data_IF_859741153460
#
_entry.id   IF_859741153460
#
_cell.length_a   1.000
_cell.length_b   1.000
_cell.length_c   1.000
_cell.angle_alpha   90.00
_cell.angle_beta   90.00
_cell.angle_gamma   90.00
#
_symmetry.space_group_name_H-M   'P 1'
#
loop_
_entity.id
_entity.type
_entity.pdbx_description
1 polymer ?
#
# COMPACT_ATOMS: atom_id res chain seq x y z
N UNK A 1 16.84 -14.04 12.16
CA UNK A 1 16.74 -12.59 11.42
C UNK A 1 15.47 -12.53 10.93
N UNK A 2 14.61 -11.05 11.49
CA UNK A 2 13.41 -11.13 11.12
C UNK A 2 13.49 -10.08 9.97
N UNK A 3 12.58 -10.70 8.81
CA UNK A 3 12.51 -9.88 7.93
C UNK A 3 11.62 -8.57 7.81
N UNK A 4 12.39 -7.08 8.00
CA UNK A 4 11.30 -6.05 8.57
C UNK A 4 10.10 -5.97 7.49
N UNK A 5 10.30 -6.70 6.49
CA UNK A 5 9.24 -6.36 5.18
C UNK A 5 8.62 -7.87 4.77
N UNK A 6 7.63 -8.21 4.46
CA UNK A 6 6.76 -9.13 4.03
C UNK A 6 7.53 -9.73 2.84
N UNK A 7 7.84 -11.20 2.34
CA UNK A 7 8.15 -11.72 1.41
C UNK A 7 7.00 -12.13 0.22
N UNK A 8 5.85 -12.13 0.74
CA UNK A 8 4.42 -12.53 -0.03
C UNK A 8 3.44 -11.51 -0.13
N UNK A 9 2.91 -11.49 -1.29
CA UNK A 9 2.09 -10.50 -1.65
C UNK A 9 0.70 -11.51 -2.47
N UNK A 10 -0.55 -11.50 -2.15
CA UNK A 10 -1.72 -11.56 -2.76
C UNK A 10 -2.41 -10.83 -3.60
N UNK A 11 -2.10 -11.34 -4.95
CA UNK A 11 -2.95 -11.01 -6.12
C UNK A 11 -4.96 -10.65 -6.60
N UNK A 12 -5.27 -11.40 -5.48
CA UNK A 12 -6.87 -11.55 -5.44
C UNK A 12 -7.36 -10.07 -4.23
N UNK A 13 -5.88 -10.14 -3.30
CA UNK A 13 -6.96 -9.01 -2.19
C UNK A 13 -5.85 -7.54 -3.13
N UNK A 14 -5.17 -7.72 -4.01
CA UNK A 14 -4.33 -6.58 -4.62
C UNK A 14 -5.58 -6.30 -5.49
N UNK A 15 -6.64 -7.15 -6.23
CA UNK A 15 -7.66 -6.52 -7.34
C UNK A 15 -8.46 -6.40 -6.42
N UNK A 16 -9.35 -6.87 -5.58
CA UNK A 16 -10.43 -6.59 -4.50
C UNK A 16 -9.58 -5.17 -4.30
N UNK A 17 -8.94 -4.93 -3.69
CA UNK A 17 -8.57 -3.18 -3.61
C UNK A 17 -8.21 -2.34 -4.16
N UNK A 18 -8.20 -2.54 -5.30
CA UNK A 18 -8.12 -1.82 -6.88
C UNK A 18 -9.83 -1.47 -7.44
N UNK A 19 -10.83 -2.94 -7.22
CA UNK A 19 -12.20 -2.85 -7.46
C UNK A 19 -13.17 -2.24 -6.62
N UNK A 20 -12.42 -2.19 -5.53
CA UNK A 20 -12.91 -1.02 -3.97
C UNK A 20 -13.10 0.19 -4.60
N UNK A 21 -11.65 0.86 -5.02
CA UNK A 21 -11.20 1.85 -5.39
C UNK A 21 -12.15 2.37 -6.42
N UNK A 22 -12.59 2.03 -7.62
CA UNK A 22 -13.56 1.49 -8.71
C UNK A 22 -14.20 2.02 -8.52
N UNK A 23 -14.99 1.15 -7.41
CA UNK A 23 -16.48 1.63 -6.95
C UNK A 23 -17.16 2.45 -6.95
N UNK A 24 -18.46 2.73 -7.26
CA UNK A 24 -19.22 3.93 -7.01
C UNK A 24 -18.95 4.55 -5.59
N UNK A 25 -19.33 3.67 -4.73
CA UNK A 25 -19.45 4.22 -3.49
C UNK A 25 -18.18 4.89 -3.16
N UNK A 26 -17.15 4.21 -2.86
CA UNK A 26 -15.90 4.86 -2.55
C UNK A 26 -15.16 6.23 -3.75
N UNK A 27 -15.90 6.35 -4.87
CA UNK A 27 -15.18 7.23 -5.81
C UNK A 27 -16.39 8.45 -5.39
N UNK A 28 -17.86 8.31 -4.78
CA UNK A 28 -18.98 9.45 -4.75
C UNK A 28 -17.98 9.89 -3.34
N UNK A 29 -17.43 9.44 -2.54
CA UNK A 29 -17.22 10.24 -1.47
C UNK A 29 -15.69 10.93 -1.62
N UNK A 30 -14.69 10.54 -2.45
CA UNK A 30 -13.95 11.22 -3.31
C UNK A 30 -14.35 12.66 -3.74
N UNK A 31 -15.27 12.26 -4.64
CA UNK A 31 -15.79 12.95 -5.57
C UNK A 31 -16.63 14.40 -4.40
N UNK A 32 -17.22 13.94 -3.56
CA UNK A 32 -17.94 15.03 -2.38
C UNK A 32 -16.74 15.47 -1.70
N UNK A 33 -15.32 15.46 -1.01
CA UNK A 33 -14.33 15.68 -0.21
C UNK A 33 -13.82 16.68 -1.45
N UNK A 34 -13.57 16.50 -2.51
CA UNK A 34 -12.22 17.37 -2.90
C UNK A 34 -12.63 17.23 -4.38
N UNK A 35 -13.94 17.33 -4.83
CA UNK A 35 -14.44 17.80 -6.23
C UNK A 35 -14.16 16.60 -7.74
N UNK A 36 -13.35 15.96 -7.19
CA UNK A 36 -12.73 15.08 -8.07
C UNK A 36 -12.78 13.27 -8.04
N UNK A 37 -12.91 12.36 -8.95
CA UNK A 37 -12.76 11.55 -8.68
C UNK A 37 -11.38 10.88 -8.91
N UNK A 38 -11.04 9.44 -7.90
CA UNK A 38 -9.94 9.11 -7.23
C UNK A 38 -9.52 8.17 -9.12
N UNK A 39 -8.09 8.61 -9.30
CA UNK A 39 -7.52 7.61 -10.49
C UNK A 39 -7.07 6.53 -9.80
N UNK A 40 -7.01 6.42 -8.54
CA UNK A 40 -6.75 4.84 -8.19
C UNK A 40 -5.43 4.41 -8.81
N UNK A 41 -4.41 4.93 -9.07
CA UNK A 41 -3.23 4.87 -9.33
C UNK A 41 -2.16 4.08 -8.73
N UNK A 42 -2.54 4.12 -7.22
CA UNK A 42 -1.39 3.38 -6.77
C UNK A 42 -2.11 1.81 -6.45
N UNK A 43 -3.45 1.51 -6.28
CA UNK A 43 -3.70 -0.01 -6.31
C UNK A 43 -3.80 -0.08 -7.70
N UNK A 44 -3.87 0.47 -8.74
CA UNK A 44 -3.30 -0.40 -9.68
C UNK A 44 -1.76 -0.68 -10.35
N UNK A 45 -0.99 0.05 -9.41
CA UNK A 45 0.33 -0.14 -9.65
C UNK A 45 0.84 -1.05 -9.14
N UNK A 46 0.22 -0.97 -7.55
CA UNK A 46 0.15 -2.65 -6.39
C UNK A 46 -0.14 -4.34 -7.32
N UNK A 47 -1.67 -3.94 -8.20
CA UNK A 47 -2.31 -5.03 -8.88
C UNK A 47 -1.06 -5.25 -9.99
N UNK A 48 -0.81 -4.61 -10.78
CA UNK A 48 0.21 -4.81 -12.01
C UNK A 48 1.34 -5.57 -11.45
N UNK A 49 2.09 -4.68 -10.19
CA UNK A 49 3.11 -5.35 -9.64
C UNK A 49 3.08 -6.66 -8.90
N UNK A 50 2.34 -7.02 -8.69
CA UNK A 50 1.94 -8.61 -8.26
C UNK A 50 2.08 -9.73 -9.46
N UNK A 51 0.56 -9.11 -10.56
CA UNK A 51 0.78 -10.07 -11.72
C UNK A 51 2.51 -10.35 -12.56
N UNK A 52 3.30 -9.53 -12.56
CA UNK A 52 4.38 -9.15 -13.21
C UNK A 52 5.52 -10.27 -12.04
N UNK A 53 5.62 -9.54 -10.87
CA UNK A 53 6.63 -10.17 -9.99
C UNK A 53 6.18 -10.73 -8.52
N UNK A 54 4.71 -11.18 -8.63
CA UNK A 54 3.91 -11.69 -7.05
C UNK A 54 4.93 -12.92 -6.80
N UNK A 55 5.60 -13.91 -7.98
CA UNK A 55 6.56 -14.61 -7.53
C UNK A 55 7.62 -14.79 -7.01
N UNK A 56 8.64 -13.19 -7.08
CA UNK A 56 9.51 -13.27 -6.71
C UNK A 56 9.79 -12.53 -5.38
N UNK A 57 10.15 -13.08 -4.19
CA UNK A 57 10.46 -12.97 -2.79
C UNK A 57 10.81 -11.37 -2.43
N UNK A 58 11.99 -11.44 -3.51
CA UNK A 58 13.08 -10.16 -3.22
C UNK A 58 12.49 -8.92 -3.79
N UNK A 59 11.84 -9.09 -4.71
CA UNK A 59 11.58 -7.39 -5.28
C UNK A 59 10.07 -7.54 -4.24
N UNK A 60 9.46 -8.53 -4.04
CA UNK A 60 7.95 -7.90 -2.82
C UNK A 60 8.61 -7.14 -1.98
N UNK A 61 9.72 -7.58 -1.46
CA UNK A 61 10.43 -7.07 -0.13
C UNK A 61 10.81 -5.87 -0.84
N UNK A 62 11.50 -5.66 -1.74
CA UNK A 62 11.69 -4.51 -2.22
C UNK A 62 10.84 -3.45 -2.69
N UNK A 63 9.56 -3.75 -3.29
CA UNK A 63 8.33 -3.04 -3.26
C UNK A 63 7.72 -2.48 -1.74
N UNK A 64 7.64 -3.52 -0.40
CA UNK A 64 7.30 -2.98 0.15
C UNK A 64 8.27 -1.64 1.20
N UNK A 65 9.61 -1.72 1.11
CA UNK A 65 10.29 -1.12 1.54
C UNK A 65 9.96 0.16 0.99
N UNK A 66 10.24 -0.13 -0.29
CA UNK A 66 9.45 1.54 -1.54
C UNK A 66 8.67 2.52 -0.94
N UNK A 67 7.52 1.33 -0.41
CA UNK A 67 6.64 2.13 -0.56
C UNK A 67 6.52 2.51 1.24
N UNK A 68 7.01 1.94 2.17
CA UNK A 68 7.42 2.12 3.37
C UNK A 68 7.93 3.86 3.58
N UNK A 69 9.31 3.63 2.68
CA UNK A 69 10.05 5.05 2.41
C UNK A 69 9.15 6.36 1.73
N UNK A 70 8.08 5.96 0.95
CA UNK A 70 6.94 7.11 0.50
C UNK A 70 6.71 7.04 1.70
N UNK A 71 5.96 6.55 2.22
CA UNK A 71 4.68 7.30 3.33
C UNK A 71 5.24 7.83 4.05
N UNK A 72 6.77 7.10 4.26
CA UNK A 72 7.48 8.19 5.70
C UNK A 72 7.66 9.52 5.08
N UNK A 73 8.17 9.60 4.11
CA UNK A 73 8.28 10.81 3.19
C UNK A 73 7.20 11.61 3.43
N UNK A 74 6.06 11.55 3.20
CA UNK A 74 4.62 11.91 2.81
C UNK A 74 4.30 12.23 4.42
N UNK A 75 3.71 11.25 5.15
CA UNK A 75 3.07 11.58 6.64
C UNK A 75 4.26 11.78 8.03
N UNK A 76 5.14 11.53 7.33
CA UNK A 76 6.24 11.69 8.51
C UNK A 76 6.38 10.26 9.46
N UNK A 77 6.94 9.87 10.28
CA UNK A 77 6.95 8.50 10.94
C UNK A 77 6.04 8.30 12.09
N UNK A 78 4.76 7.81 12.66
CA UNK A 78 4.36 8.20 13.84
C UNK A 78 5.35 7.58 14.61
N UNK A 79 6.48 6.67 14.52
CA UNK A 79 7.19 6.16 15.42
C UNK A 79 8.16 7.28 15.84
N UNK A 80 8.07 8.66 15.72
CA UNK A 80 8.63 10.03 16.12
C UNK A 80 7.83 10.47 17.72
N UNK A 81 6.75 10.48 17.35
CA UNK A 81 5.24 10.76 18.85
C UNK A 81 5.16 9.66 19.73
N UNK A 82 5.59 8.55 19.38
CA UNK A 82 5.45 6.63 20.16
C UNK A 82 6.79 5.95 20.26
N UNK A 83 7.54 6.15 21.35
CA UNK A 83 8.60 5.27 21.56
C UNK A 83 7.89 3.85 22.03
N UNK A 84 8.71 2.97 21.53
CA UNK A 84 8.15 1.34 21.51
C UNK A 84 8.25 1.13 23.32
N UNK A 85 7.11 0.59 23.91
CA UNK A 85 7.47 0.02 25.16
C UNK A 85 8.16 -0.96 25.12
N UNK A 86 9.40 -0.77 26.28
CA UNK A 86 9.72 -2.43 26.18
C UNK A 86 9.51 -3.41 26.45
N UNK A 87 9.23 -4.74 26.05
CA UNK A 87 8.98 -5.64 26.83
C UNK A 87 9.72 -6.17 27.13
N UNK A 88 9.67 -6.55 28.64
CA UNK A 88 10.51 -7.49 29.88
C UNK A 88 9.66 -8.55 29.39
#
# INVERSE_FOLDING_TARGET
MTTKYPTTMSCTEAFDQLSACYSVGGQFRNYYRYGDFNACTEQLEKFKFCILHGTDPVEIQKWHQKRAERNAKRCGSSEDIWQERSSS
#
